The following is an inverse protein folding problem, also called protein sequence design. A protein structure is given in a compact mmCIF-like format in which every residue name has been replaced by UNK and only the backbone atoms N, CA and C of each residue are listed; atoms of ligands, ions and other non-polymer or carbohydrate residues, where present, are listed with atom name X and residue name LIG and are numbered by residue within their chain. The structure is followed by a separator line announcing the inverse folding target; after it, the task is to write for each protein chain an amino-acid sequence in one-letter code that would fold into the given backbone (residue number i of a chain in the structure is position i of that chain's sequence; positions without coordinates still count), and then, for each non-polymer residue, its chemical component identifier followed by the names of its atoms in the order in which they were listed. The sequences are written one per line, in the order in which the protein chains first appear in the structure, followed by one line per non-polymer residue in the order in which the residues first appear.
data_IF_470649115951
#
_entry.id   IF_470649115951
#
_cell.length_a   1.000
_cell.length_b   1.000
_cell.length_c   1.000
_cell.angle_alpha   90.00
_cell.angle_beta   90.00
_cell.angle_gamma   90.00
#
_symmetry.space_group_name_H-M   'P 1'
#
loop_
_entity.id
_entity.type
_entity.pdbx_description
1 polymer ?
#
# COMPACT_ATOMS: atom_id res chain seq x y z
N UNK A 1 -1.67 -9.35 11.45
CA UNK A 1 -0.87 -8.55 10.77
C UNK A 1 0.43 -9.30 10.75
N UNK A 2 1.46 -9.48 9.89
CA UNK A 2 2.76 -9.29 10.07
C UNK A 2 3.60 -8.66 10.16
N UNK A 3 4.42 -8.44 10.95
CA UNK A 3 5.32 -6.89 10.58
C UNK A 3 7.16 -7.51 10.47
N UNK A 4 7.57 -7.07 9.49
CA UNK A 4 8.70 -7.32 9.31
C UNK A 4 9.81 -6.17 9.37
N UNK A 5 10.85 -6.26 10.29
CA UNK A 5 11.88 -4.77 10.35
C UNK A 5 13.00 -4.97 10.09
N UNK A 6 13.65 -3.80 9.47
CA UNK A 6 15.17 -3.92 9.39
C UNK A 6 15.37 -2.38 9.64
N UNK A 7 17.07 -2.40 9.69
CA UNK A 7 18.07 -1.30 9.92
C UNK A 7 17.25 -0.60 11.34
N UNK A 8 17.07 -1.40 12.52
CA UNK A 8 17.11 -1.22 13.76
C UNK A 8 18.10 -0.38 14.12
N UNK A 9 19.30 -0.13 14.15
CA UNK A 9 20.16 0.41 13.98
C UNK A 9 20.05 1.96 13.65
N UNK A 10 19.28 2.17 12.81
CA UNK A 10 18.86 3.51 12.44
C UNK A 10 18.44 4.46 13.62
N UNK A 11 18.53 5.74 13.86
CA UNK A 11 17.51 6.71 14.41
C UNK A 11 15.62 7.15 13.72
N UNK A 12 16.18 7.31 12.17
CA UNK A 12 15.01 7.41 11.99
C UNK A 12 14.49 6.38 11.58
N UNK A 13 12.65 6.33 11.57
CA UNK A 13 11.57 5.74 11.54
C UNK A 13 10.62 5.72 10.41
N UNK A 14 10.41 4.83 9.72
CA UNK A 14 9.70 4.61 8.63
C UNK A 14 8.55 3.67 9.02
N UNK A 15 7.47 3.19 8.45
CA UNK A 15 6.49 2.92 8.53
C UNK A 15 6.24 2.70 6.91
N UNK A 16 5.74 1.28 6.70
CA UNK A 16 5.28 1.18 5.56
C UNK A 16 4.15 -0.12 5.64
N UNK A 17 3.02 0.42 3.99
CA UNK A 17 1.72 -0.31 4.05
C UNK A 17 2.32 -0.99 3.26
N UNK A 18 1.54 -2.27 2.33
CA UNK A 18 1.53 -2.88 1.24
C UNK A 18 0.35 -2.58 0.74
N UNK A 19 0.20 -3.11 -0.81
CA UNK A 19 -1.07 -3.14 -1.76
C UNK A 19 -1.52 -4.02 -1.30
N UNK A 20 -3.17 -4.05 -2.14
CA UNK A 20 -3.57 -5.06 -2.15
C UNK A 20 -2.91 -6.05 -3.06
N UNK A 21 -3.94 -7.50 -2.72
CA UNK A 21 -3.43 -8.97 -3.81
C UNK A 21 -1.99 -8.76 -3.99
N UNK A 22 -1.26 -8.10 -3.67
CA UNK A 22 -0.02 -8.83 -3.68
C UNK A 22 0.45 -9.26 -2.39
N UNK A 23 2.09 -10.91 -2.82
CA UNK A 23 2.08 -11.47 -1.55
C UNK A 23 2.58 -10.24 -0.83
N UNK A 24 3.04 -10.17 0.20
CA UNK A 24 4.05 -9.25 1.24
C UNK A 24 5.49 -9.19 0.71
N UNK A 25 6.26 -10.32 0.74
CA UNK A 25 7.64 -10.55 0.72
C UNK A 25 8.29 -9.59 -0.99
N UNK A 26 7.06 -8.97 -1.95
CA UNK A 26 7.67 -8.42 -3.09
C UNK A 26 8.00 -6.90 -2.64
N UNK A 27 7.29 -6.56 -1.32
CA UNK A 27 8.15 -5.27 -0.81
C UNK A 27 9.10 -5.59 0.18
N UNK A 28 9.75 -6.65 0.35
CA UNK A 28 10.78 -6.85 0.82
C UNK A 28 12.04 -6.12 0.06
N UNK A 29 12.47 -5.76 -0.95
CA UNK A 29 13.58 -5.14 -1.78
C UNK A 29 13.61 -4.04 -1.29
N UNK A 30 12.55 -3.20 -1.73
CA UNK A 30 11.97 -1.80 -1.12
C UNK A 30 12.23 -1.48 0.36
N UNK A 31 12.18 -2.41 1.66
CA UNK A 31 12.21 -2.53 2.81
C UNK A 31 13.49 -2.21 2.90
N UNK A 32 14.34 -3.33 2.34
CA UNK A 32 15.71 -3.42 2.54
C UNK A 32 17.04 -2.21 2.44
N UNK A 33 16.32 -1.51 0.76
CA UNK A 33 16.40 -0.85 0.37
C UNK A 33 16.73 0.38 1.00
N UNK A 34 15.57 0.88 1.73
CA UNK A 34 15.55 2.23 2.68
C UNK A 34 15.94 1.53 3.81
N UNK A 35 16.20 0.45 4.68
CA UNK A 35 16.93 -0.05 5.65
C UNK A 35 18.13 0.14 5.35
N UNK A 36 19.05 0.70 4.70
CA UNK A 36 20.32 1.33 4.37
C UNK A 36 20.55 2.84 5.51
N UNK A 37 19.57 3.20 5.63
CA UNK A 37 19.24 4.94 6.13
C UNK A 37 18.16 4.66 7.01
N UNK A 38 17.38 3.90 7.10
CA UNK A 38 16.70 4.10 8.03
C UNK A 38 15.91 2.66 8.85
N UNK A 39 15.61 3.36 10.16
CA UNK A 39 14.95 1.98 10.56
C UNK A 39 13.34 1.54 9.90
N UNK A 40 13.13 0.56 9.29
CA UNK A 40 12.14 0.47 8.59
C UNK A 40 10.60 -1.23 9.21
N UNK A 41 9.58 -0.50 9.57
CA UNK A 41 8.83 -1.60 9.46
C UNK A 41 7.72 -1.82 8.43
N UNK A 42 8.10 -2.86 7.95
CA UNK A 42 6.63 -3.69 6.80
C UNK A 42 5.70 -4.01 7.29
N UNK A 43 4.59 -3.18 7.07
CA UNK A 43 3.16 -3.70 7.38
C UNK A 43 2.87 -4.50 6.30
N UNK A 44 2.62 -6.10 6.68
CA UNK A 44 1.77 -6.92 5.97
C UNK A 44 0.83 -7.11 5.90
N UNK A 45 -0.41 -6.65 5.46
CA UNK A 45 -1.71 -7.19 5.99
C UNK A 45 -2.24 -9.01 5.97
N UNK A 46 -3.31 -9.03 6.92
CA UNK A 46 -3.62 -10.22 7.23
C UNK A 46 -3.71 -10.91 5.66
N UNK A 47 -3.64 -12.38 5.37
CA UNK A 47 -4.23 -13.25 4.25
C UNK A 47 -3.11 -12.59 3.12
N UNK A 48 -2.00 -11.48 3.17
CA UNK A 48 -1.05 -11.66 2.52
C UNK A 48 0.59 -12.08 2.86
N UNK A 49 0.40 -12.79 4.23
CA UNK A 49 1.51 -13.56 4.11
C UNK A 49 1.06 -15.14 4.14
N UNK A 50 1.63 -16.33 4.89
CA UNK A 50 1.73 -17.55 4.99
C UNK A 50 1.12 -18.04 5.76
N UNK A 51 0.39 -17.37 6.55
CA UNK A 51 0.25 -17.32 7.91
C UNK A 51 -1.50 -17.99 8.10
N UNK A 52 -2.29 -17.75 6.70
CA UNK A 52 -3.71 -18.23 6.94
C UNK A 52 -4.34 -17.44 7.38
N UNK A 53 -3.91 -16.28 7.95
CA UNK A 53 -5.06 -15.06 8.17
C UNK A 53 -6.00 -14.59 7.32
N UNK A 54 -6.73 -13.95 7.71
CA UNK A 54 -7.83 -13.31 6.86
C UNK A 54 -7.93 -11.95 6.90
N UNK A 55 -7.70 -10.79 5.74
CA UNK A 55 -7.54 -9.53 5.86
C UNK A 55 -9.24 -9.38 6.10
N UNK A 56 -9.69 -8.29 7.17
CA UNK A 56 -10.43 -7.87 7.63
C UNK A 56 -11.24 -6.20 7.28
N UNK A 57 -10.45 -5.06 7.22
CA UNK A 57 -10.72 -3.79 7.18
C UNK A 57 -9.77 -2.83 7.40
N UNK A 58 -9.69 -2.13 6.33
CA UNK A 58 -8.94 -1.05 6.48
C UNK A 58 -8.53 -0.43 8.39
N UNK A 59 -9.44 -0.54 8.50
CA UNK A 59 -9.83 0.22 10.01
C UNK A 59 -8.85 -0.48 10.84
N UNK A 60 -8.88 -2.12 11.22
CA UNK A 60 -8.19 -3.09 11.80
C UNK A 60 -6.83 -3.07 11.64
N UNK A 61 -6.06 -2.74 10.15
CA UNK A 61 -5.19 -2.52 9.67
C UNK A 61 -4.47 -1.49 10.21
N UNK A 62 -4.94 -0.98 10.30
CA UNK A 62 -4.26 0.56 10.75
C UNK A 62 -4.21 0.43 12.49
N UNK A 63 -5.44 0.39 13.09
CA UNK A 63 -5.44 0.22 14.47
C UNK A 63 -4.51 -0.95 14.80
N UNK A 64 -4.19 -2.19 14.11
CA UNK A 64 -3.34 -3.44 14.09
C UNK A 64 -1.42 -2.89 13.95
N UNK A 65 -1.47 -1.84 13.36
CA UNK A 65 -0.40 -1.34 13.31
C UNK A 65 0.08 -0.15 14.32
N UNK A 66 -0.76 0.35 14.63
CA UNK A 66 -0.81 1.45 15.76
C UNK A 66 -0.15 1.20 17.05
N UNK A 67 -1.38 0.03 16.91
CA UNK A 67 -0.87 -0.69 18.48
C UNK A 67 0.55 -1.67 18.76
N UNK A 68 1.29 -2.04 17.41
CA UNK A 68 2.25 -2.86 16.97
C UNK A 68 3.31 -1.72 17.63
N UNK A 69 3.07 -0.42 16.97
CA UNK A 69 4.38 0.69 16.78
C UNK A 69 3.92 1.33 18.54
N UNK A 70 2.73 1.87 19.20
CA UNK A 70 2.72 1.80 20.29
C UNK A 70 3.37 0.41 21.65
N UNK A 71 3.10 -0.75 21.11
CA UNK A 71 3.81 -1.23 22.12
C UNK A 71 5.12 -1.41 21.88
N UNK A 72 6.06 -0.80 20.75
CA UNK A 72 7.58 -0.96 20.87
C UNK A 72 7.89 0.35 21.28
N UNK A 73 7.33 0.91 21.64
CA UNK A 73 7.60 2.06 22.11
C UNK A 73 7.71 3.26 20.69
N UNK A 74 7.26 3.25 19.65
CA UNK A 74 7.24 4.20 18.74
C UNK A 74 6.15 5.31 19.38
N UNK A 75 6.15 6.07 19.00
CA UNK A 75 5.16 7.72 19.20
C UNK A 75 5.48 8.51 18.28
N UNK A 76 6.51 8.76 17.58
CA UNK A 76 6.80 9.46 16.01
C UNK A 76 7.27 8.42 15.16
N UNK A 77 6.73 8.43 13.91
CA UNK A 77 7.18 8.09 12.72
C UNK A 77 7.77 9.46 11.60
N UNK A 78 9.33 9.31 11.44
CA UNK A 78 9.61 10.26 10.26
C UNK A 78 9.33 10.31 8.91
N UNK A 79 8.56 9.45 8.63
CA UNK A 79 7.81 8.95 6.93
C UNK A 79 6.91 7.58 7.22
N UNK A 80 5.92 7.96 6.82
CA UNK A 80 4.56 6.87 6.95
C UNK A 80 4.53 6.80 5.14
N UNK A 81 4.83 5.41 4.38
CA UNK A 81 4.43 5.28 3.31
C UNK A 81 3.15 4.36 3.04
N UNK A 82 2.54 4.58 1.90
CA UNK A 82 1.85 3.24 1.90
C UNK A 82 1.21 3.21 0.30
N UNK A 83 1.25 2.42 -0.65
CA UNK A 83 0.48 2.13 -1.52
C UNK A 83 -0.51 1.60 -2.19
N UNK A 84 -1.35 2.12 -3.26
CA UNK A 84 -2.69 1.59 -3.20
C UNK A 84 -3.57 1.27 -1.64
N UNK A 85 -3.96 -0.33 -1.64
CA UNK A 85 -4.30 -0.31 -0.23
C UNK A 85 -3.86 0.72 0.92
N UNK A 86 -2.46 0.39 0.76
CA UNK A 86 -1.56 0.73 2.00
C UNK A 86 -1.86 2.51 2.16
N UNK A 87 -2.04 2.80 0.36
CA UNK A 87 -2.06 4.70 0.88
C UNK A 87 -3.55 4.92 1.15
N UNK A 88 -4.32 3.97 1.23
CA UNK A 88 -5.66 4.56 1.90
C UNK A 88 -5.44 4.14 3.64
N UNK A 89 -4.47 3.11 3.84
CA UNK A 89 -4.57 2.95 5.48
C UNK A 89 -3.19 4.00 6.02
N UNK A 90 -2.49 4.69 5.09
CA UNK A 90 -1.85 6.15 5.00
C UNK A 90 -2.88 6.81 5.23
N UNK A 91 -3.86 7.85 4.66
CA UNK A 91 -4.90 8.50 4.69
C UNK A 91 -5.53 8.23 6.17
N UNK A 92 -6.42 7.08 6.64
CA UNK A 92 -6.83 6.67 7.72
C UNK A 92 -5.89 6.58 8.55
N UNK A 93 -4.76 6.41 8.86
CA UNK A 93 -3.85 6.56 10.00
C UNK A 93 -4.13 8.16 10.27
N UNK A 94 -3.61 8.92 9.32
CA UNK A 94 -3.31 10.21 9.63
C UNK A 94 -4.40 11.13 10.22
N UNK A 95 -5.57 10.26 9.99
CA UNK A 95 -7.29 10.93 10.48
C UNK A 95 -7.06 10.34 11.70
N UNK A 96 -7.25 8.97 12.05
CA UNK A 96 -7.76 8.82 13.48
C UNK A 96 -6.43 8.06 14.44
N UNK A 97 -5.04 8.09 14.23
CA UNK A 97 -4.17 7.70 15.53
C UNK A 97 -3.25 9.07 16.01
N UNK A 98 -2.77 8.93 16.98
CA UNK A 98 -2.32 9.51 17.36
C UNK A 98 -0.82 9.55 17.48
N UNK A 99 -0.11 8.70 17.03
CA UNK A 99 1.09 8.76 16.46
C UNK A 99 1.89 9.97 15.63
N UNK A 100 2.69 10.33 15.72
CA UNK A 100 3.03 11.82 15.42
C UNK A 100 3.71 11.03 14.05
N UNK A 101 3.42 11.68 12.47
CA UNK A 101 4.17 11.53 11.54
C UNK A 101 4.55 12.66 10.70
N UNK A 102 5.37 13.03 10.83
CA UNK A 102 6.31 14.33 10.45
C UNK A 102 5.77 14.42 8.99
N UNK A 103 6.37 13.11 7.83
CA UNK A 103 6.27 13.39 6.35
C UNK A 103 5.51 11.88 6.29
N UNK A 104 4.32 11.84 5.30
CA UNK A 104 3.77 10.91 4.27
C UNK A 104 3.98 10.80 3.23
N UNK A 105 3.90 10.05 2.27
CA UNK A 105 3.60 9.55 1.23
C UNK A 105 2.88 8.92 0.68
N UNK A 106 1.58 8.95 0.24
CA UNK A 106 0.37 7.97 -0.05
C UNK A 106 0.60 7.78 -1.63
N UNK A 107 1.10 6.64 -1.99
CA UNK A 107 1.37 6.18 -3.31
C UNK A 107 0.22 5.70 -4.21
N UNK A 108 -0.59 6.39 -5.32
CA UNK A 108 -1.72 5.97 -5.21
C UNK A 108 -2.69 5.63 -4.73
N UNK A 109 -2.99 5.85 -3.22
CA UNK A 109 -3.47 5.80 -2.55
C UNK A 109 -5.21 5.64 -2.82
N UNK A 110 -6.02 5.05 -2.16
CA UNK A 110 -7.13 4.58 -2.84
C UNK A 110 -8.43 5.51 -2.24
N UNK A 111 -9.11 5.66 -1.93
CA UNK A 111 -10.29 6.91 -1.11
C UNK A 111 -11.33 6.05 -1.13
N UNK A 112 -12.34 6.32 -0.14
CA UNK A 112 -13.67 6.05 0.11
C UNK A 112 -14.78 6.85 -1.37
N UNK A 113 -14.76 5.83 -1.78
CA UNK A 113 -16.14 6.03 -3.23
C UNK A 113 -17.79 7.11 -2.67
N UNK A 114 -17.54 7.75 -3.30
CA UNK A 114 -18.82 8.84 -3.02
C UNK A 114 -20.11 8.37 -3.80
N UNK A 115 -20.58 7.09 -3.58
CA UNK A 115 -21.65 6.47 -3.78
C UNK A 115 -22.45 5.89 -3.25
N UNK A 116 -23.58 5.52 -3.52
CA UNK A 116 -24.69 4.81 -3.01
C UNK A 116 -23.75 2.89 -1.89
N UNK A 117 -24.01 2.83 -0.89
CA UNK A 117 -23.37 1.39 -0.68
C UNK A 117 -23.83 0.46 -1.84
N UNK A 118 -24.71 0.21 -2.54
CA UNK A 118 -25.56 -1.20 -3.68
C UNK A 118 -24.34 -0.74 -4.75
N UNK A 119 -23.56 0.26 -4.83
CA UNK A 119 -23.05 0.70 -6.04
C UNK A 119 -21.36 0.32 -6.07
N UNK A 120 -21.20 0.28 -4.35
CA UNK A 120 -20.26 0.31 -3.77
C UNK A 120 -19.89 -1.51 -4.35
N UNK A 121 -20.87 -2.58 -3.19
CA UNK A 121 -20.75 -3.43 -3.27
C UNK A 121 -20.45 -4.06 -5.11
N UNK A 122 -21.32 -3.77 -6.13
CA UNK A 122 -21.20 -3.70 -7.32
C UNK A 122 -19.33 -3.46 -7.88
N UNK A 123 -19.19 -2.76 -7.29
CA UNK A 123 -18.05 -2.25 -7.64
C UNK A 123 -16.65 -3.72 -7.14
N UNK A 124 -16.78 -3.63 -5.76
CA UNK A 124 -16.05 -4.61 -4.69
C UNK A 124 -16.27 -6.05 -5.69
N UNK A 125 -17.15 -5.89 -5.99
CA UNK A 125 -17.53 -8.00 -6.78
C UNK A 125 -17.03 -7.76 -7.96
N UNK A 126 -16.95 -7.02 -8.74
CA UNK A 126 -16.48 -6.80 -10.22
C UNK A 126 -14.78 -7.01 -9.77
N UNK A 127 -13.98 -6.26 -9.04
CA UNK A 127 -12.83 -6.17 -8.65
C UNK A 127 -12.04 -8.15 -7.96
N UNK A 128 -13.32 -7.92 -7.20
CA UNK A 128 -12.91 -9.50 -6.47
C UNK A 128 -12.97 -10.38 -7.75
N UNK A 129 -13.99 -10.57 -8.48
CA UNK A 129 -13.68 -11.46 -9.39
C UNK A 129 -12.96 -11.48 -10.38
N UNK A 130 -12.66 -10.40 -10.77
CA UNK A 130 -11.33 -10.19 -11.42
C UNK A 130 -9.61 -10.37 -10.81
N UNK A 131 -10.28 -10.04 -9.83
CA UNK A 131 -8.58 -10.99 -9.04
C UNK A 131 -9.07 -12.42 -8.70
N UNK A 132 -9.97 -12.51 -8.33
CA UNK A 132 -10.03 -14.30 -8.29
C UNK A 132 -9.80 -15.29 -9.31
N UNK A 133 -10.12 -14.38 -10.59
CA UNK A 133 -9.79 -15.30 -12.29
C UNK A 133 -8.24 -15.28 -11.98
N UNK A 134 -7.47 -14.41 -12.30
CA UNK A 134 -6.20 -14.33 -11.84
C UNK A 134 -5.22 -15.22 -10.92
N UNK A 135 -5.76 -15.11 -9.64
CA UNK A 135 -5.46 -16.07 -8.57
C UNK A 135 -6.01 -17.93 -8.99
N UNK A 136 -7.00 -17.70 -9.70
CA UNK A 136 -7.15 -19.45 -10.35
C UNK A 136 -6.95 -19.93 -11.41
N UNK A 137 -6.07 -18.59 -12.59
CA UNK A 137 -5.80 -19.26 -13.66
C UNK A 137 -4.40 -18.23 -14.24
N UNK A 138 -2.87 -19.10 -13.84
CA UNK A 138 -1.90 -18.46 -14.48
C UNK A 138 -1.88 -17.52 -16.14
N UNK A 139 -3.31 -18.22 -17.22
CA UNK A 139 -3.26 -17.40 -17.67
C UNK A 139 -3.38 -15.44 -17.71
N UNK A 140 -4.78 -15.97 -17.06
CA UNK A 140 -5.42 -14.59 -16.98
C UNK A 140 -4.86 -13.92 -15.87
N UNK A 141 -3.40 -14.21 -15.19
CA UNK A 141 -2.67 -13.44 -14.24
C UNK A 141 -1.82 -12.90 -15.24
N UNK A 142 -1.26 -13.58 -16.05
CA UNK A 142 -0.40 -12.84 -17.25
C UNK A 142 -0.79 -12.09 -18.14
N UNK A 143 -2.23 -11.98 -18.59
CA UNK A 143 -2.83 -11.02 -19.30
C UNK A 143 -3.29 -9.89 -18.30
N UNK A 144 -3.66 -9.93 -17.44
CA UNK A 144 -3.58 -8.57 -16.20
C UNK A 144 -2.52 -7.80 -16.12
N UNK A 145 -1.19 -8.36 -16.17
CA UNK A 145 0.37 -8.03 -15.71
C UNK A 145 1.54 -8.52 -16.44
N UNK A 146 1.52 -8.12 -17.69
CA UNK A 146 2.77 -9.01 -18.29
C UNK A 146 3.80 -9.25 -17.53
N UNK A 147 4.47 -10.53 -17.35
CA UNK A 147 5.93 -10.91 -16.85
C UNK A 147 7.04 -10.06 -17.12
N UNK A 148 7.10 -9.49 -17.93
CA UNK A 148 8.47 -8.91 -18.48
C UNK A 148 8.45 -7.56 -17.96
N UNK A 149 7.57 -6.72 -17.67
CA UNK A 149 7.37 -5.62 -17.21
C UNK A 149 6.89 -5.70 -15.17
N UNK A 150 6.59 -6.66 -14.93
CA UNK A 150 6.14 -6.66 -13.25
C UNK A 150 7.83 -7.88 -12.68
N UNK A 151 8.53 -8.32 -13.72
CA UNK A 151 9.85 -9.26 -12.95
C UNK A 151 10.87 -8.27 -12.08
N UNK A 152 11.41 -8.07 -11.28
CA UNK A 152 12.60 -7.64 -10.88
C UNK A 152 13.76 -7.50 -11.86
N UNK A 153 14.97 -6.76 -12.05
CA UNK A 153 15.91 -6.97 -13.00
C UNK A 153 16.98 -7.85 -12.57
N UNK A 154 17.39 -9.01 -13.53
CA UNK A 154 17.84 -10.16 -13.29
C UNK A 154 17.04 -11.35 -12.80
N UNK A 155 15.86 -11.56 -12.69
CA UNK A 155 14.90 -12.48 -12.36
C UNK A 155 14.19 -13.03 -13.83
N UNK A 156 13.97 -14.25 -13.26
CA UNK A 156 13.81 -14.83 -14.69
C UNK A 156 12.41 -14.56 -14.82
N UNK A 157 11.53 -14.11 -15.62
CA UNK A 157 9.78 -13.82 -15.00
C UNK A 157 9.10 -15.26 -15.55
N UNK A 158 9.26 -15.89 -15.59
CA UNK A 158 8.58 -16.82 -15.75
C UNK A 158 8.50 -17.70 -14.49
N UNK A 159 9.81 -18.13 -13.71
CA UNK A 159 9.89 -17.94 -12.39
C UNK A 159 9.56 -17.52 -11.38
N UNK A 160 10.01 -15.84 -11.74
CA UNK A 160 8.68 -15.14 -10.71
C UNK A 160 7.67 -15.16 -11.11
N UNK A 161 6.84 -15.15 -11.79
CA UNK A 161 5.29 -15.27 -12.15
C UNK A 161 4.98 -16.54 -11.50
N UNK A 162 5.51 -17.48 -11.28
CA UNK A 162 5.21 -19.12 -11.06
C UNK A 162 4.88 -18.88 -9.74
N UNK A 163 5.96 -18.11 -8.95
CA UNK A 163 6.12 -18.16 -7.41
C UNK A 163 5.06 -17.09 -6.75
N UNK A 164 4.70 -16.13 -7.48
CA UNK A 164 3.28 -15.54 -7.34
C UNK A 164 2.30 -16.32 -7.56
N UNK A 165 2.15 -16.64 -8.52
CA UNK A 165 0.35 -17.26 -8.38
C UNK A 165 0.47 -18.53 -7.77
N UNK A 166 1.89 -19.14 -7.58
CA UNK A 166 1.48 -20.29 -6.17
C UNK A 166 1.12 -19.98 -5.01
N UNK A 167 1.74 -18.20 -4.32
CA UNK A 167 1.47 -18.30 -3.16
C UNK A 167 0.01 -17.40 -3.38
N UNK A 168 -0.35 -16.94 -3.90
CA UNK A 168 -1.77 -16.19 -4.26
C UNK A 168 -2.94 -17.62 -4.46
N UNK A 169 -2.44 -18.38 -5.57
CA UNK A 169 -3.31 -19.50 -5.50
C UNK A 169 -4.14 -20.39 -3.89
N UNK A 170 -2.68 -20.48 -3.28
CA UNK A 170 -2.58 -21.12 -1.92
C UNK A 170 -2.87 -20.49 -0.44
N UNK A 171 -2.48 -18.93 -1.04
CA UNK A 171 -2.66 -18.31 0.33
C UNK A 171 -4.09 -17.03 0.36
N UNK A 172 -4.15 -16.96 -1.02
CA UNK A 172 -5.06 -15.77 -1.00
C UNK A 172 -6.71 -16.27 -1.07
N UNK A 173 -7.36 -16.62 0.14
CA UNK A 173 -8.52 -16.58 0.23
C UNK A 173 -9.85 -15.94 -0.42
N UNK A 174 -10.87 -16.08 -0.97
CA UNK A 174 -12.22 -15.28 -1.44
C UNK A 174 -12.43 -13.97 -0.24
N UNK A 175 -12.67 -14.81 0.72
CA UNK A 175 -12.94 -13.82 2.23
C UNK A 175 -11.76 -12.55 1.94
N UNK A 176 -10.87 -12.83 2.12
CA UNK A 176 -9.36 -11.52 1.95
C UNK A 176 -9.91 -11.06 0.79
N UNK A 177 -9.74 -11.21 -0.33
CA UNK A 177 -10.09 -10.77 -1.64
C UNK A 177 -11.27 -9.81 -1.99
N UNK A 178 -12.48 -10.16 -1.39
CA UNK A 178 -13.45 -9.47 -0.81
C UNK A 178 -13.63 -8.59 0.06
N UNK A 179 -12.83 -8.62 1.23
CA UNK A 179 -12.65 -7.77 2.32
C UNK A 179 -11.75 -6.64 1.63
N UNK A 180 -10.92 -7.08 0.94
CA UNK A 180 -9.45 -5.85 0.34
C UNK A 180 -10.27 -5.10 -0.16
N UNK A 181 -10.68 -5.28 -1.29
CA UNK A 181 -11.75 -4.75 -2.13
C UNK A 181 -13.06 -3.72 -1.59
N UNK A 182 -13.68 -4.52 -1.26
CA UNK A 182 -14.40 -3.82 0.04
C UNK A 182 -14.40 -2.44 0.66
N UNK A 183 -13.37 -3.04 1.61
CA UNK A 183 -12.88 -1.96 2.49
C UNK A 183 -11.95 -0.60 2.33
N UNK A 184 -11.24 -1.62 1.42
CA UNK A 184 -10.46 -0.18 0.86
C UNK A 184 -11.14 1.15 0.04
N UNK A 185 -12.33 0.73 -0.49
CA UNK A 185 -13.28 1.65 -1.26
C UNK A 185 -14.17 2.18 -0.24
N UNK A 186 -14.35 1.57 0.58
CA UNK A 186 -15.38 1.95 2.17
C UNK A 186 -15.28 2.06 3.64
N UNK A 187 -13.70 2.18 3.28
CA UNK A 187 -13.02 2.73 4.88
C UNK A 187 -13.91 3.35 5.46
N UNK A 188 -14.31 4.28 6.93
CA UNK A 188 -14.83 5.51 7.58
C UNK A 188 -13.58 6.00 8.16
N UNK A 189 -13.80 7.36 7.74
CA UNK A 189 -13.30 8.61 7.97
C UNK A 189 -13.81 9.56 9.01
N UNK A 190 -13.22 10.07 10.06
CA UNK A 190 -13.95 10.99 10.68
C UNK A 190 -14.68 12.32 9.79
N UNK A 191 -15.67 12.59 10.37
CA UNK A 191 -16.06 14.60 9.77
C UNK A 191 -16.25 15.21 11.21
N UNK A 192 -15.68 15.99 10.91
CA UNK A 192 -14.46 16.39 10.18
C UNK A 192 -13.18 15.93 10.37
N UNK A 193 -12.40 15.71 9.42
CA UNK A 193 -11.32 15.29 9.26
C UNK A 193 -10.15 15.78 10.15
N UNK A 194 -9.32 15.40 11.39
CA UNK A 194 -8.63 16.13 12.17
C UNK A 194 -7.88 16.75 11.22
N UNK A 195 -7.36 18.69 11.64
CA UNK A 195 -6.05 18.89 11.02
C UNK A 195 -4.86 18.40 11.60
N UNK A 196 -3.35 17.90 10.05
CA UNK A 196 -2.18 17.44 10.71
C UNK A 196 -1.45 17.84 10.64
N UNK A 197 -0.14 18.67 10.85
CA UNK A 197 0.68 19.11 10.68
C UNK A 197 2.26 18.48 9.70
N UNK A 198 1.38 16.96 9.55
CA UNK A 198 1.87 16.13 8.20
C UNK A 198 2.33 16.94 7.36
N UNK A 199 3.43 16.75 6.73
CA UNK A 199 3.79 17.19 5.32
C UNK A 199 3.52 15.75 4.05
N UNK A 200 2.83 15.81 2.97
CA UNK A 200 2.08 14.71 2.56
C UNK A 200 2.36 15.07 1.09
N UNK A 201 2.99 14.14 0.46
CA UNK A 201 2.94 13.99 -0.89
C UNK A 201 1.99 12.35 -1.82
N UNK A 202 1.45 13.10 -2.32
CA UNK A 202 0.14 11.99 -3.38
C UNK A 202 1.22 11.40 -4.55
N UNK A 203 1.57 10.50 -4.49
CA UNK A 203 2.70 10.01 -5.42
C UNK A 203 1.73 9.23 -6.60
N UNK A 204 1.59 9.14 -7.67
CA UNK A 204 0.68 8.21 -8.89
C UNK A 204 2.03 8.11 -10.29
N UNK A 205 2.08 6.96 -11.02
CA UNK A 205 2.07 6.92 -12.13
C UNK A 205 1.23 7.76 -13.06
N UNK A 206 2.52 7.97 -14.08
CA UNK A 206 1.68 8.93 -15.33
C UNK A 206 0.60 7.50 -15.87
N UNK A 207 0.63 6.38 -15.82
CA UNK A 207 -0.26 6.09 -16.96
C UNK A 207 -1.41 5.77 -16.18
N UNK A 208 -1.62 5.64 -14.63
CA UNK A 208 -2.90 5.75 -13.72
C UNK A 208 -3.52 7.05 -13.57
N UNK A 209 -2.72 8.44 -14.04
CA UNK A 209 -3.20 9.75 -13.81
C UNK A 209 -4.64 9.97 -13.56
N UNK A 210 -5.28 9.28 -14.58
CA UNK A 210 -6.31 9.74 -14.85
C UNK A 210 -7.53 9.02 -13.88
N UNK A 211 -6.89 7.73 -13.05
CA UNK A 211 -7.74 6.80 -12.12
C UNK A 211 -7.27 7.31 -11.03
N UNK A 212 -6.65 8.19 -10.43
CA UNK A 212 -6.10 8.81 -9.36
C UNK A 212 -6.81 10.33 -8.91
N UNK A 213 -7.45 10.85 -10.52
CA UNK A 213 -7.91 12.15 -9.81
C UNK A 213 -8.44 12.32 -8.89
N UNK A 214 -9.73 11.53 -8.84
CA UNK A 214 -10.79 11.90 -7.83
C UNK A 214 -10.02 11.10 -6.04
N UNK A 215 -9.03 10.32 -6.57
CA UNK A 215 -8.69 9.83 -4.77
C UNK A 215 -7.60 11.16 -4.46
N UNK A 216 -6.83 11.75 -5.26
CA UNK A 216 -6.27 12.78 -4.97
C UNK A 216 -6.47 14.47 -5.08
N UNK A 217 -7.75 14.46 -5.69
CA UNK A 217 -8.95 15.70 -4.88
C UNK A 217 -9.46 15.29 -3.77
N UNK A 218 -10.04 14.01 -3.33
CA UNK A 218 -10.36 14.04 -2.05
C UNK A 218 -9.13 13.69 -0.69
N UNK A 219 -7.79 13.14 -1.48
CA UNK A 219 -7.02 13.78 -0.32
C UNK A 219 -6.77 15.12 0.17
N UNK A 220 -6.59 15.91 -1.04
CA UNK A 220 -6.55 17.13 -0.68
C UNK A 220 -7.58 18.08 -0.15
N UNK A 221 -8.72 17.77 -0.69
CA UNK A 221 -10.09 17.72 0.33
C UNK A 221 -9.71 17.38 1.97
N UNK A 222 -9.33 16.44 2.42
CA UNK A 222 -9.18 15.70 3.72
C UNK A 222 -7.59 16.93 4.14
N UNK A 223 -6.62 16.59 3.58
CA UNK A 223 -5.81 16.92 4.12
C UNK A 223 -5.05 18.02 3.01
N UNK A 224 -5.36 19.76 2.88
CA UNK A 224 -4.99 20.47 2.46
C UNK A 224 -3.33 20.96 2.06
N UNK A 225 -2.63 20.33 2.37
CA UNK A 225 -1.09 20.69 2.58
C UNK A 225 -0.68 19.98 1.79
N UNK A 226 -1.66 18.59 0.82
CA UNK A 226 -1.09 17.58 -0.01
C UNK A 226 -0.55 17.96 -1.02
N UNK A 227 1.08 17.65 -1.45
CA UNK A 227 1.49 18.08 -2.71
C UNK A 227 1.72 16.98 -3.99
N UNK A 228 1.30 16.82 -4.93
CA UNK A 228 1.06 15.91 -5.82
C UNK A 228 2.48 15.70 -6.86
N UNK A 229 2.68 14.09 -6.33
CA UNK A 229 3.75 13.64 -7.60
C UNK A 229 3.55 12.98 -8.50
N UNK A 230 3.97 13.15 -9.89
CA UNK A 230 3.34 12.51 -10.97
C UNK A 230 5.01 11.56 -11.37
N UNK A 231 5.01 10.00 -11.59
CA UNK A 231 6.37 9.48 -11.72
C UNK A 231 6.05 8.84 -13.38
N UNK A 232 6.41 9.25 -14.19
CA UNK A 232 6.70 9.79 -15.67
C UNK A 232 7.13 8.14 -16.28
N UNK A 233 6.33 7.35 -17.16
CA UNK A 233 6.38 6.27 -17.56
C UNK A 233 6.43 4.71 -16.71
N UNK A 234 5.61 5.20 -15.85
CA UNK A 234 5.19 4.12 -14.61
C UNK A 234 4.16 3.76 -14.53
N UNK A 235 3.85 2.88 -14.19
CA UNK A 235 1.90 2.14 -14.15
C UNK A 235 1.87 2.42 -12.30
N UNK A 236 0.62 1.32 -12.01
CA UNK A 236 0.29 1.90 -10.59
C UNK A 236 1.13 0.71 -9.67
N UNK A 237 1.87 1.42 -8.36
CA UNK A 237 2.55 0.47 -7.57
C UNK A 237 4.20 0.37 -8.30
N UNK A 238 4.30 0.54 -9.47
CA UNK A 238 5.80 -0.16 -10.15
C UNK A 238 7.26 0.56 -9.76
N UNK A 239 7.38 2.18 -9.40
CA UNK A 239 7.89 2.38 -8.51
C UNK A 239 8.66 1.39 -7.76
N UNK A 240 7.59 1.28 -6.44
CA UNK A 240 8.47 0.67 -4.89
C UNK A 240 7.99 -0.93 -5.20
N UNK A 241 7.90 -1.45 -6.41
CA UNK A 241 7.70 -3.36 -6.91
C UNK A 241 9.10 -3.93 -7.79
N UNK A 242 9.15 -2.39 -8.62
CA UNK A 242 10.43 -2.76 -9.62
C UNK A 242 11.38 -1.86 -9.68
N UNK A 243 11.91 -1.09 -8.77
CA UNK A 243 12.93 -0.01 -8.91
C UNK A 243 13.24 0.50 -7.35
N UNK A 244 13.83 -0.59 -6.37
CA UNK A 244 13.59 -0.84 -5.02
C UNK A 244 14.82 0.65 -4.82
N UNK A 245 15.93 1.02 -5.65
CA UNK A 245 17.44 1.81 -5.10
C UNK A 245 16.56 3.19 -5.60
N UNK A 246 15.34 3.06 -6.90
CA UNK A 246 15.12 4.16 -6.98
C UNK A 246 14.21 5.11 -6.23
N UNK A 247 13.35 4.08 -5.63
CA UNK A 247 12.32 4.26 -4.73
C UNK A 247 12.94 5.03 -3.33
N UNK A 248 13.93 4.48 -2.74
CA UNK A 248 14.94 4.62 -2.04
C UNK A 248 15.61 6.45 -2.15
N UNK A 249 15.72 6.83 -3.48
CA UNK A 249 16.34 7.71 -3.64
C UNK A 249 15.24 8.85 -3.63
N UNK A 250 13.84 8.33 -4.24
CA UNK A 250 12.95 9.13 -3.96
C UNK A 250 12.66 9.80 -2.60
N UNK A 251 12.56 8.55 -1.54
CA UNK A 251 12.12 8.83 -0.14
C UNK A 251 12.95 9.68 0.27
N UNK A 252 14.31 9.39 -0.09
CA UNK A 252 15.59 10.32 0.77
C UNK A 252 15.38 11.61 0.12
N UNK A 253 14.57 11.91 -0.84
CA UNK A 253 14.51 13.51 -1.76
C UNK A 253 13.78 13.74 -0.35
N UNK A 254 12.54 13.21 -0.23
CA UNK A 254 11.22 13.30 0.90
C UNK A 254 11.50 13.34 2.23
N UNK A 255 13.00 12.93 2.50
CA UNK A 255 13.44 13.04 3.77
C UNK A 255 14.08 13.80 4.24
N UNK A 256 14.66 14.77 3.22
CA UNK A 256 15.74 15.71 3.08
C UNK A 256 14.98 16.94 3.27
N UNK A 257 13.64 17.09 2.56
CA UNK A 257 13.20 18.67 2.38
C UNK A 257 12.15 19.01 3.51
#
# INVERSE_FOLDING_TARGET
MKVNEYGSEHEKTIAMFQCAAEPGWVFIPSAEALAKDYHVFLFIADGHDELGTTFVSIEKYVDDAASYLKENGIRRLDLLYGVSMGGAAVIRFLATQDIIVDKAIIDAGITPYPYPKPVCRLIALKDWVTIMLGTKSYFFMKLAAPPKRWTPKGEDPEKHYRKIFAFEKNHFSSRTIYNVFWSTNNYSMPDPVPRVKTEIEYWYGEEEKRARKNNLAYTIKAFPQTAPKEFKGLAHAELVLMFPERFREEVMQVMRE
#
